data_IF_857653600756
#
_entry.id   IF_857653600756
#
_cell.length_a   1.000
_cell.length_b   1.000
_cell.length_c   1.000
_cell.angle_alpha   90.00
_cell.angle_beta   90.00
_cell.angle_gamma   90.00
#
_symmetry.space_group_name_H-M   'P 1'
#
loop_
_entity.id
_entity.type
_entity.pdbx_description
1 polymer ?
#
# COMPACT_ATOMS: atom_id res chain seq x y z
N UNK A 1 41.86 -75.57 15.29
CA UNK A 1 40.68 -74.39 14.83
C UNK A 1 39.85 -73.97 15.69
N UNK A 2 39.90 -73.44 16.44
CA UNK A 2 38.63 -72.52 17.08
C UNK A 2 39.55 -71.34 18.19
N UNK A 3 40.09 -70.22 17.80
CA UNK A 3 39.96 -69.17 18.76
C UNK A 3 39.06 -68.02 18.50
N UNK A 4 38.28 -68.33 19.84
CA UNK A 4 37.13 -66.65 20.20
C UNK A 4 37.87 -65.55 20.28
N UNK A 5 37.25 -64.83 19.17
CA UNK A 5 37.08 -63.20 19.27
C UNK A 5 36.11 -62.93 19.82
N UNK A 6 35.94 -62.26 21.50
CA UNK A 6 35.23 -61.57 22.02
C UNK A 6 35.92 -59.63 21.93
N UNK A 7 35.11 -58.95 20.98
CA UNK A 7 35.23 -57.50 21.07
C UNK A 7 33.74 -57.00 21.10
N UNK A 8 33.99 -56.24 22.50
CA UNK A 8 33.24 -54.99 22.84
C UNK A 8 32.35 -54.26 21.96
N UNK A 9 31.22 -54.54 22.10
CA UNK A 9 30.41 -52.81 22.08
C UNK A 9 30.35 -51.90 22.25
N UNK A 10 30.60 -50.78 22.05
CA UNK A 10 30.83 -49.64 22.76
C UNK A 10 29.64 -48.38 22.05
N UNK A 11 28.23 -48.56 22.17
CA UNK A 11 27.56 -48.16 21.61
C UNK A 11 27.31 -46.43 22.50
N UNK A 12 28.08 -45.69 21.91
CA UNK A 12 27.57 -44.10 21.98
C UNK A 12 26.85 -43.56 21.27
N UNK A 13 25.48 -42.97 22.05
CA UNK A 13 24.30 -42.60 21.51
C UNK A 13 24.58 -41.00 21.71
N UNK A 14 24.97 -40.42 20.38
CA UNK A 14 25.23 -39.51 19.84
C UNK A 14 23.94 -38.15 20.04
N UNK A 15 23.12 -37.94 21.14
CA UNK A 15 21.92 -36.98 21.25
C UNK A 15 22.32 -35.84 20.52
N UNK A 16 21.88 -35.65 19.33
CA UNK A 16 21.95 -34.66 18.29
C UNK A 16 20.93 -33.46 18.64
N UNK A 17 21.25 -33.03 19.30
CA UNK A 17 20.36 -31.58 19.88
C UNK A 17 20.29 -31.00 18.55
N UNK A 18 19.27 -31.04 17.73
CA UNK A 18 18.40 -29.91 16.43
C UNK A 18 17.76 -28.74 17.29
N UNK A 19 18.77 -28.06 17.53
CA UNK A 19 17.86 -26.79 17.73
C UNK A 19 17.85 -26.20 16.39
N UNK A 20 16.08 -26.84 16.89
CA UNK A 20 15.08 -25.66 15.40
C UNK A 20 14.97 -24.48 16.26
N UNK A 21 15.57 -24.08 15.84
CA UNK A 21 15.61 -22.44 15.33
C UNK A 21 14.34 -22.36 14.36
N UNK A 22 13.29 -21.94 15.16
CA UNK A 22 12.27 -21.38 14.98
C UNK A 22 12.51 -19.61 14.35
N UNK A 23 13.45 -19.36 13.48
CA UNK A 23 13.65 -18.60 12.71
C UNK A 23 12.16 -17.27 12.76
N UNK A 24 12.23 -16.22 13.65
CA UNK A 24 11.15 -15.45 13.86
C UNK A 24 11.89 -15.17 12.16
N UNK A 25 10.88 -14.96 11.02
CA UNK A 25 10.70 -14.31 10.01
C UNK A 25 10.17 -12.68 10.71
N UNK A 26 11.82 -12.20 11.42
CA UNK A 26 11.74 -10.23 11.47
C UNK A 26 10.80 -9.94 10.30
N UNK A 27 9.17 -9.92 11.12
CA UNK A 27 8.51 -8.77 9.64
C UNK A 27 9.21 -7.52 9.46
N UNK A 28 10.13 -7.50 8.42
CA UNK A 28 10.89 -6.05 8.11
C UNK A 28 9.75 -4.73 8.05
N UNK A 29 10.09 -4.37 9.11
CA UNK A 29 8.87 -3.25 8.69
C UNK A 29 8.87 -2.35 7.39
N UNK A 30 7.30 -1.71 7.14
CA UNK A 30 7.69 -0.95 5.95
C UNK A 30 8.08 -0.14 6.21
N UNK A 31 9.09 1.35 4.83
CA UNK A 31 9.55 1.93 5.00
C UNK A 31 9.00 3.26 5.51
N UNK A 32 9.09 3.87 6.32
CA UNK A 32 8.47 5.38 6.51
C UNK A 32 9.14 6.42 5.77
N UNK A 33 8.33 6.61 4.50
CA UNK A 33 8.47 7.73 3.90
C UNK A 33 7.74 8.88 3.83
N UNK A 34 8.48 9.94 4.30
CA UNK A 34 7.59 11.49 4.01
C UNK A 34 8.04 12.33 2.72
N UNK A 35 7.60 12.80 2.62
CA UNK A 35 7.72 13.87 1.42
C UNK A 35 6.41 14.73 0.81
N UNK A 36 7.51 16.52 1.10
CA UNK A 36 6.56 17.39 1.22
C UNK A 36 6.82 18.39 -0.41
N UNK A 37 5.91 17.92 -0.54
CA UNK A 37 5.36 18.41 -2.02
C UNK A 37 5.86 19.53 -2.56
N UNK A 38 5.04 20.88 -1.74
CA UNK A 38 5.36 22.34 -1.73
C UNK A 38 6.88 22.40 -1.31
N UNK A 39 7.25 21.90 -1.03
CA UNK A 39 9.24 22.41 -0.65
C UNK A 39 10.14 21.55 -0.84
N UNK A 40 9.78 20.34 -1.95
CA UNK A 40 10.29 19.09 -2.68
C UNK A 40 11.67 18.58 -1.59
N UNK A 41 11.26 18.34 0.06
CA UNK A 41 11.62 17.54 0.79
C UNK A 41 11.17 16.46 0.92
N UNK A 42 12.27 15.92 1.39
CA UNK A 42 12.46 14.00 1.76
C UNK A 42 12.65 13.99 3.31
N UNK A 43 11.82 13.13 3.77
CA UNK A 43 12.03 12.34 4.97
C UNK A 43 12.23 10.91 4.72
N UNK A 44 13.18 9.64 5.33
CA UNK A 44 13.08 8.43 5.14
C UNK A 44 13.46 8.13 6.38
N UNK A 45 12.99 7.02 6.78
CA UNK A 45 13.28 6.06 8.10
C UNK A 45 12.90 4.66 7.20
N UNK A 46 14.61 3.51 7.18
CA UNK A 46 14.15 2.45 6.88
C UNK A 46 15.35 1.56 7.64
N UNK A 47 14.74 0.27 7.88
CA UNK A 47 16.09 -0.21 8.76
C UNK A 47 15.42 -1.34 7.81
N UNK A 48 16.75 -2.35 7.54
CA UNK A 48 17.11 -3.38 6.40
C UNK A 48 16.04 -4.32 5.44
N UNK A 49 15.05 -2.61 5.23
CA UNK A 49 14.46 -2.74 4.01
C UNK A 49 15.07 -2.76 2.43
N UNK A 50 14.53 -3.83 2.19
CA UNK A 50 14.46 -3.10 -0.27
C UNK A 50 15.13 -2.02 -0.48
N UNK A 51 15.89 -2.25 -1.27
CA UNK A 51 15.93 -0.95 -2.26
C UNK A 51 14.85 -0.30 -2.74
N UNK A 52 14.83 -1.46 -3.58
CA UNK A 52 13.82 -1.43 -4.37
C UNK A 52 12.33 -0.59 -4.00
N UNK A 53 12.14 -1.42 -2.43
CA UNK A 53 10.99 -0.79 -2.09
C UNK A 53 10.91 0.46 -1.45
N UNK A 54 12.49 1.16 -1.16
CA UNK A 54 12.30 2.43 -0.44
C UNK A 54 12.07 3.63 -1.06
N UNK A 55 13.03 3.16 -2.87
CA UNK A 55 12.64 3.58 -3.81
C UNK A 55 10.94 4.19 -4.63
N UNK A 56 10.29 3.05 -4.66
CA UNK A 56 9.27 2.75 -5.03
C UNK A 56 8.27 3.80 -4.34
N UNK A 57 8.67 3.86 -2.86
CA UNK A 57 7.57 4.56 -1.96
C UNK A 57 8.18 6.10 -2.12
N UNK A 58 9.30 6.60 -2.46
CA UNK A 58 9.86 7.97 -2.57
C UNK A 58 9.37 7.93 -4.46
N UNK A 59 9.07 7.23 -5.05
CA UNK A 59 8.91 7.89 -6.66
C UNK A 59 7.49 7.98 -6.72
N UNK A 60 6.51 6.72 -5.95
CA UNK A 60 5.21 7.24 -5.99
C UNK A 60 4.87 8.35 -4.55
N UNK A 61 5.44 9.30 -4.19
CA UNK A 61 5.28 10.31 -3.07
C UNK A 61 5.59 11.50 -4.08
N UNK A 62 6.79 11.25 -4.87
CA UNK A 62 7.55 12.39 -5.35
C UNK A 62 7.62 12.39 -6.63
N UNK A 63 6.71 11.52 -7.68
CA UNK A 63 6.53 11.89 -9.21
C UNK A 63 7.76 11.54 -9.74
N UNK A 64 9.13 11.38 -9.35
CA UNK A 64 10.38 11.03 -9.72
C UNK A 64 10.23 9.56 -10.27
N UNK A 65 10.77 9.46 -11.73
CA UNK A 65 10.73 8.10 -11.54
C UNK A 65 12.40 7.50 -11.90
N UNK A 66 12.17 6.27 -11.34
CA UNK A 66 13.59 5.22 -10.57
C UNK A 66 14.06 4.26 -11.47
N UNK A 67 14.64 4.19 -12.42
CA UNK A 67 15.08 3.57 -13.07
C UNK A 67 16.86 2.26 -12.48
N UNK A 68 16.41 1.46 -11.77
CA UNK A 68 17.59 0.30 -11.39
C UNK A 68 17.77 -1.01 -11.91
N UNK A 69 19.32 -1.14 -11.58
CA UNK A 69 19.59 -2.71 -11.87
C UNK A 69 19.27 -3.24 -11.09
N UNK A 70 18.39 -4.65 -11.46
CA UNK A 70 17.82 -5.50 -10.25
C UNK A 70 19.48 -6.34 -9.78
N UNK A 71 21.02 -6.12 -9.70
CA UNK A 71 21.87 -6.34 -9.49
C UNK A 71 22.52 -5.40 -8.13
N UNK A 72 21.79 -4.24 -8.30
CA UNK A 72 22.16 -3.05 -7.01
C UNK A 72 20.67 -3.90 -5.92
N UNK A 73 19.72 -4.38 -6.06
CA UNK A 73 18.87 -4.89 -5.05
C UNK A 73 19.59 -5.19 -4.06
N UNK A 74 19.33 -4.73 -2.83
CA UNK A 74 19.95 -5.07 -1.46
C UNK A 74 19.44 -4.05 -0.13
N UNK A 75 19.06 -5.00 1.10
CA UNK A 75 18.52 -4.64 2.34
C UNK A 75 19.51 -2.77 2.47
N UNK A 76 18.68 -2.22 2.97
CA UNK A 76 19.35 -0.77 3.56
C UNK A 76 18.75 -0.58 4.65
N UNK A 77 19.38 0.11 5.44
CA UNK A 77 19.26 1.05 6.77
C UNK A 77 19.95 2.49 6.37
N UNK A 78 18.40 3.40 6.19
CA UNK A 78 18.15 4.66 6.06
C UNK A 78 17.47 5.42 6.81
N UNK A 79 18.46 7.07 7.58
CA UNK A 79 17.90 7.60 8.22
C UNK A 79 17.93 8.77 7.63
N UNK A 80 16.80 9.68 6.82
CA UNK A 80 17.06 11.48 6.41
C UNK A 80 16.00 11.91 7.04
N UNK A 81 16.66 12.51 7.29
CA UNK A 81 15.29 14.52 8.05
C UNK A 81 15.36 15.45 6.84
N UNK A 82 13.96 15.83 6.20
CA UNK A 82 14.06 17.08 6.15
C UNK A 82 14.48 17.40 5.03
N UNK A 83 15.38 16.55 4.19
CA UNK A 83 16.31 17.01 3.03
C UNK A 83 15.73 17.42 1.59
N UNK A 84 16.61 18.03 0.81
CA UNK A 84 16.08 18.03 -0.88
C UNK A 84 16.10 17.21 -1.21
N UNK A 85 15.16 17.17 -2.12
CA UNK A 85 14.87 15.88 -2.97
C UNK A 85 16.34 14.79 -3.45
N UNK A 86 16.80 15.50 -4.43
CA UNK A 86 18.01 15.38 -4.81
C UNK A 86 19.35 15.02 -3.75
N UNK A 87 19.22 15.98 -3.27
CA UNK A 87 20.67 15.62 -1.99
C UNK A 87 20.13 14.44 -1.33
N UNK A 88 18.77 14.04 -1.38
CA UNK A 88 18.56 12.78 -0.29
C UNK A 88 18.90 11.64 -0.87
N UNK A 89 18.53 11.66 -2.13
CA UNK A 89 18.71 10.64 -3.28
C UNK A 89 20.38 10.01 -3.39
N UNK A 90 21.14 11.31 -3.93
CA UNK A 90 22.38 11.54 -3.94
C UNK A 90 22.85 10.25 -2.84
N UNK A 91 22.50 10.82 -1.54
CA UNK A 91 23.12 10.65 0.25
C UNK A 91 22.56 9.03 0.03
N UNK A 92 21.64 8.38 -0.60
CA UNK A 92 21.02 6.87 -0.65
C UNK A 92 21.98 6.27 -1.26
N UNK A 93 21.74 6.73 -2.96
CA UNK A 93 22.73 5.72 -3.58
C UNK A 93 24.75 6.03 -3.08
N UNK A 94 25.16 7.09 -2.94
CA UNK A 94 26.37 6.95 -2.50
C UNK A 94 26.62 6.47 -1.36
N UNK A 95 25.77 6.50 -0.13
CA UNK A 95 26.22 5.43 0.76
C UNK A 95 26.39 3.84 0.43
N UNK A 96 25.58 3.52 -1.10
CA UNK A 96 26.06 2.23 -0.85
C UNK A 96 26.89 2.12 -2.02
N UNK A 97 27.74 2.96 -2.10
CA UNK A 97 29.12 2.79 -3.62
C UNK A 97 28.23 2.42 -4.78
N UNK A 98 27.00 2.89 -5.19
CA UNK A 98 26.35 3.09 -6.87
C UNK A 98 27.10 4.05 -7.49
N UNK A 99 26.57 3.80 -8.59
CA UNK A 99 26.86 4.61 -9.66
C UNK A 99 25.42 5.30 -9.74
N UNK A 100 25.38 6.39 -10.30
CA UNK A 100 24.05 6.92 -10.85
C UNK A 100 24.16 8.30 -11.74
N UNK A 101 22.72 8.68 -12.85
CA UNK A 101 22.75 9.17 -13.63
C UNK A 101 21.13 10.02 -13.30
N UNK A 102 21.28 11.37 -13.34
CA UNK A 102 19.91 12.19 -12.52
C UNK A 102 19.34 12.81 -14.27
N UNK A 103 18.09 12.98 -14.93
CA UNK A 103 17.78 13.57 -16.08
C UNK A 103 16.69 14.54 -15.27
N UNK A 104 16.92 16.01 -16.02
CA UNK A 104 16.16 16.94 -15.54
C UNK A 104 15.26 17.40 -16.59
N UNK A 105 14.19 18.34 -16.11
CA UNK A 105 13.35 18.55 -17.18
C UNK A 105 14.16 20.30 -17.25
N UNK A 106 14.02 20.73 -18.50
CA UNK A 106 14.00 22.20 -18.22
C UNK A 106 12.55 22.67 -18.79
N UNK A 107 12.21 23.54 -18.45
CA UNK A 107 10.75 24.18 -19.30
C UNK A 107 11.50 25.32 -19.53
N UNK A 108 10.49 25.24 -21.35
CA UNK A 108 10.98 25.85 -22.57
C UNK A 108 10.48 27.54 -21.86
N UNK A 109 11.15 28.26 -22.03
CA UNK A 109 11.12 30.09 -21.64
C UNK A 109 11.56 30.22 -20.15
N UNK A 110 11.76 29.30 -19.22
CA UNK A 110 12.25 29.08 -18.06
C UNK A 110 13.32 30.14 -18.01
N UNK A 111 13.16 31.35 -16.83
CA UNK A 111 14.56 31.70 -16.65
C UNK A 111 15.54 30.93 -16.57
N UNK A 112 17.37 31.39 -16.52
CA UNK A 112 18.17 30.51 -16.59
C UNK A 112 18.32 30.20 -15.65
N UNK A 113 18.31 31.19 -14.43
CA UNK A 113 18.14 30.98 -13.22
C UNK A 113 17.67 29.92 -12.33
N UNK A 114 16.14 29.27 -13.45
CA UNK A 114 15.88 28.45 -13.04
C UNK A 114 16.08 27.48 -12.40
N UNK A 115 16.25 26.37 -11.32
CA UNK A 115 16.24 25.03 -10.78
C UNK A 115 15.96 23.93 -11.55
N UNK A 116 16.58 22.93 -12.25
CA UNK A 116 15.72 22.62 -13.13
C UNK A 116 15.14 21.02 -12.72
N UNK A 117 13.99 20.63 -13.07
CA UNK A 117 13.09 19.21 -12.27
C UNK A 117 14.00 18.29 -12.54
N UNK A 118 14.06 17.26 -11.70
CA UNK A 118 14.35 16.20 -11.25
C UNK A 118 13.36 15.43 -11.92
N UNK A 119 13.38 14.44 -13.16
CA UNK A 119 12.33 13.76 -13.64
C UNK A 119 12.90 12.21 -13.77
N UNK A 120 14.06 11.70 -13.74
CA UNK A 120 14.28 10.35 -14.31
C UNK A 120 15.86 10.34 -13.13
N UNK A 121 15.82 9.47 -12.39
CA UNK A 121 17.15 8.48 -11.46
C UNK A 121 17.49 7.47 -11.59
N UNK A 122 18.95 6.66 -12.44
CA UNK A 122 19.25 5.70 -13.48
C UNK A 122 20.10 5.40 -12.01
N UNK A 123 20.14 4.14 -11.46
CA UNK A 123 20.83 3.74 -10.32
C UNK A 123 21.39 2.52 -10.85
N UNK A 124 22.83 1.97 -10.99
CA UNK A 124 23.63 1.12 -11.14
C UNK A 124 24.68 0.15 -10.60
N UNK A 125 25.55 -0.55 -10.69
CA UNK A 125 26.78 -1.08 -10.09
C UNK A 125 27.69 -0.17 -10.51
N UNK A 126 28.50 0.25 -9.96
CA UNK A 126 30.04 0.94 -9.96
C UNK A 126 30.94 0.14 -11.04
N UNK A 127 31.30 0.80 -12.38
CA UNK A 127 31.67 0.47 -13.39
C UNK A 127 31.11 -0.34 -14.52
N UNK A 128 29.47 -0.54 -14.37
CA UNK A 128 28.93 -1.06 -15.30
C UNK A 128 28.85 -0.38 -16.56
N UNK A 129 28.94 -0.31 -18.04
CA UNK A 129 28.59 0.25 -18.83
C UNK A 129 27.26 0.04 -19.42
N UNK A 130 26.94 -1.26 -19.67
CA UNK A 130 25.68 -1.84 -20.06
C UNK A 130 24.73 -2.37 -19.07
N UNK A 131 23.70 -1.48 -18.23
CA UNK A 131 22.91 -1.99 -17.31
C UNK A 131 21.60 -2.24 -17.83
N UNK A 132 21.20 -3.22 -16.83
CA UNK A 132 19.40 -3.48 -17.48
C UNK A 132 18.73 -2.73 -16.83
N UNK A 133 18.50 -1.84 -16.69
CA UNK A 133 17.42 -0.98 -16.57
C UNK A 133 16.03 -1.14 -16.43
N UNK A 134 15.18 -1.57 -14.79
CA UNK A 134 13.74 -1.83 -14.96
C UNK A 134 13.26 -0.65 -14.14
N UNK A 135 12.38 -0.13 -14.61
CA UNK A 135 11.99 0.56 -13.95
C UNK A 135 11.03 -0.13 -12.40
N UNK A 136 11.55 0.82 -11.34
CA UNK A 136 11.12 0.65 -9.94
C UNK A 136 9.50 0.81 -9.42
N UNK A 137 8.82 1.44 -10.23
CA UNK A 137 7.09 1.61 -10.34
C UNK A 137 6.86 1.53 -11.57
N UNK A 138 5.91 0.87 -11.79
CA UNK A 138 4.99 0.68 -13.39
C UNK A 138 4.49 1.74 -13.53
N UNK A 139 4.64 2.36 -14.53
CA UNK A 139 3.91 3.55 -15.19
C UNK A 139 2.50 3.66 -14.96
N UNK A 140 1.82 2.15 -15.41
CA UNK A 140 0.18 1.99 -15.55
C UNK A 140 -0.13 1.88 -14.01
N UNK A 141 0.44 1.50 -12.91
CA UNK A 141 0.32 1.10 -11.58
C UNK A 141 0.24 2.52 -10.92
N UNK A 142 1.37 3.72 -11.46
CA UNK A 142 1.01 4.48 -10.88
C UNK A 142 0.18 5.79 -11.07
N UNK A 143 -0.08 5.57 -12.44
CA UNK A 143 -1.18 6.98 -13.12
C UNK A 143 -2.86 6.13 -12.23
N UNK A 144 -2.63 4.99 -12.07
CA UNK A 144 -3.97 4.92 -11.20
C UNK A 144 -4.22 4.91 -9.95
N UNK A 145 -3.30 4.58 -9.09
CA UNK A 145 -2.86 5.30 -7.72
C UNK A 145 -3.23 7.17 -7.94
N UNK A 146 -2.45 7.58 -8.52
CA UNK A 146 -2.61 9.05 -8.37
C UNK A 146 -3.91 9.36 -8.87
N UNK A 147 -5.00 8.57 -10.01
CA UNK A 147 -6.27 9.20 -9.97
C UNK A 147 -7.09 9.08 -8.96
N UNK A 148 -7.13 7.67 -8.24
CA UNK A 148 -7.46 7.90 -6.88
C UNK A 148 -7.59 8.68 -5.99
N UNK A 149 -6.19 9.50 -5.68
CA UNK A 149 -5.51 10.00 -4.78
C UNK A 149 -6.63 11.52 -4.94
N UNK A 150 -6.78 12.02 -5.90
CA UNK A 150 -7.97 13.23 -6.62
C UNK A 150 -9.76 12.89 -5.88
N UNK A 151 -9.41 12.05 -4.49
CA UNK A 151 -11.00 12.30 -3.74
C UNK A 151 -10.96 13.84 -3.52
N UNK A 152 -11.65 14.48 -3.70
CA UNK A 152 -12.08 15.98 -3.06
C UNK A 152 -11.38 15.85 -1.68
N UNK A 153 -10.72 16.62 -1.32
CA UNK A 153 -10.50 16.86 0.22
C UNK A 153 -11.84 17.11 0.40
N UNK A 154 -12.00 17.04 1.68
CA UNK A 154 -12.96 17.72 2.73
C UNK A 154 -13.08 19.36 2.46
N UNK A 155 -14.15 19.49 1.49
CA UNK A 155 -14.41 20.75 1.06
C UNK A 155 -14.15 21.54 1.90
N UNK A 156 -12.92 22.71 1.66
CA UNK A 156 -12.51 23.64 2.12
C UNK A 156 -10.98 23.42 2.19
N UNK A 157 -10.31 22.48 1.66
CA UNK A 157 -8.56 22.61 1.24
C UNK A 157 -7.95 22.50 -0.08
N UNK A 158 -8.67 22.68 -0.51
CA UNK A 158 -8.22 22.34 -2.06
C UNK A 158 -7.21 24.17 -2.52
N UNK A 159 -6.15 24.26 -1.67
CA UNK A 159 -5.29 25.60 -2.45
C UNK A 159 -4.51 24.91 -3.47
N UNK A 160 -4.67 25.32 -4.96
CA UNK A 160 -3.62 24.99 -6.21
C UNK A 160 -2.50 25.49 -5.60
N UNK A 161 -1.79 23.93 -5.59
CA UNK A 161 -0.62 24.40 -5.29
C UNK A 161 0.48 24.70 -6.65
N UNK A 162 0.68 25.97 -6.30
CA UNK A 162 1.30 26.09 -7.66
C UNK A 162 2.59 25.43 -7.29
N UNK A 163 2.84 25.15 -6.46
CA UNK A 163 3.96 24.32 -6.18
C UNK A 163 4.34 22.72 -6.14
N UNK A 164 3.14 22.44 -6.71
CA UNK A 164 3.33 20.47 -6.52
C UNK A 164 3.83 20.04 -7.34
N UNK A 165 5.49 19.33 -6.92
CA UNK A 165 6.73 19.55 -7.51
C UNK A 165 6.24 17.95 -7.99
N UNK A 166 5.39 17.06 -7.21
CA UNK A 166 5.26 15.76 -7.67
C UNK A 166 4.06 15.55 -8.96
N UNK A 167 3.32 16.62 -8.96
CA UNK A 167 2.46 16.52 -10.26
C UNK A 167 3.52 17.13 -11.67
N UNK A 168 4.05 18.14 -11.13
CA UNK A 168 4.43 18.80 -12.30
C UNK A 168 5.97 17.41 -12.94
N UNK A 169 6.32 16.75 -11.73
CA UNK A 169 7.49 15.86 -12.53
C UNK A 169 6.44 14.48 -12.97
N UNK A 170 5.09 14.29 -12.22
CA UNK A 170 4.50 13.46 -13.05
C UNK A 170 3.96 13.69 -14.71
N UNK A 171 3.69 15.06 -15.04
CA UNK A 171 3.49 15.38 -15.98
C UNK A 171 4.19 15.61 -17.01
N UNK A 172 5.25 16.13 -16.54
CA UNK A 172 6.93 16.06 -17.47
C UNK A 172 7.29 14.89 -17.58
N UNK A 173 6.94 13.65 -16.91
CA UNK A 173 6.97 12.24 -17.71
C UNK A 173 5.92 11.70 -18.94
N UNK A 174 4.75 12.23 -18.71
CA UNK A 174 3.93 12.37 -19.67
C UNK A 174 4.16 12.76 -21.20
N UNK A 175 4.53 13.98 -20.81
CA UNK A 175 5.07 15.24 -21.64
C UNK A 175 6.48 14.70 -22.62
N UNK A 176 7.07 13.22 -22.00
CA UNK A 176 7.83 12.86 -23.14
C UNK A 176 7.61 11.38 -23.03
N UNK A 177 6.27 11.15 -23.09
CA UNK A 177 5.69 9.80 -23.29
C UNK A 177 5.30 9.60 -25.00
N UNK A 178 6.11 8.66 -25.82
CA UNK A 178 5.05 8.46 -26.99
C UNK A 178 3.60 8.71 -26.94
N UNK A 179 2.80 8.97 -27.64
CA UNK A 179 1.49 9.55 -27.55
C UNK A 179 0.72 8.24 -27.52
N UNK A 180 1.13 7.25 -28.01
CA UNK A 180 0.96 5.66 -27.81
C UNK A 180 0.37 5.47 -26.36
N UNK A 181 1.31 5.55 -25.82
CA UNK A 181 1.52 4.90 -24.50
C UNK A 181 0.39 6.08 -23.60
N UNK A 182 0.75 6.77 -23.99
CA UNK A 182 -0.50 7.98 -23.24
C UNK A 182 -1.91 7.61 -23.32
N UNK A 183 -2.37 7.77 -24.21
CA UNK A 183 -3.65 7.37 -24.89
C UNK A 183 -4.25 5.65 -23.75
N UNK A 184 -3.12 5.00 -24.00
CA UNK A 184 -3.28 3.15 -23.43
C UNK A 184 -3.66 4.03 -22.10
N UNK A 185 -2.77 4.69 -21.52
CA UNK A 185 -3.01 4.89 -19.75
C UNK A 185 -4.20 5.91 -19.27
N UNK A 186 -4.87 6.79 -20.39
CA UNK A 186 -5.49 7.42 -20.20
C UNK A 186 -7.52 6.69 -20.05
N UNK A 187 -6.62 5.14 -20.80
CA UNK A 187 -7.78 4.33 -21.57
C UNK A 187 -8.11 3.24 -20.08
N UNK A 188 -6.80 2.77 -19.91
CA UNK A 188 -7.14 1.92 -18.48
C UNK A 188 -7.49 2.52 -17.58
N UNK A 189 -7.19 3.68 -17.12
CA UNK A 189 -7.20 4.53 -16.22
C UNK A 189 -9.16 4.81 -16.02
N UNK A 190 -9.29 5.38 -17.47
CA UNK A 190 -11.50 6.02 -17.32
C UNK A 190 -11.84 4.45 -17.69
N UNK A 191 -11.23 3.17 -17.60
CA UNK A 191 -12.18 1.84 -17.60
C UNK A 191 -12.44 1.77 -16.03
N UNK A 192 -10.98 1.43 -15.34
CA UNK A 192 -11.11 1.42 -13.74
C UNK A 192 -11.94 2.31 -13.31
N UNK A 193 -11.72 3.47 -13.88
CA UNK A 193 -13.16 4.33 -13.04
C UNK A 193 -14.28 3.98 -13.48
N UNK A 194 -14.79 3.81 -14.36
CA UNK A 194 -16.04 2.86 -14.66
C UNK A 194 -16.29 1.77 -13.90
N UNK A 195 -15.17 1.01 -13.77
CA UNK A 195 -15.68 -0.49 -13.23
C UNK A 195 -15.88 0.00 -11.78
N UNK A 196 -15.12 1.19 -11.12
CA UNK A 196 -15.58 1.47 -9.41
C UNK A 196 -16.45 2.00 -9.41
N UNK A 197 -17.03 3.25 -10.17
CA UNK A 197 -18.44 3.17 -9.90
C UNK A 197 -19.07 2.27 -9.94
N UNK A 198 -18.92 1.24 -11.38
CA UNK A 198 -20.58 0.73 -11.08
C UNK A 198 -20.48 -0.44 -10.07
N UNK A 199 -19.49 -0.71 -9.45
CA UNK A 199 -19.21 -2.00 -8.09
C UNK A 199 -19.93 -0.78 -7.14
N UNK A 200 -19.31 0.74 -6.97
CA UNK A 200 -20.21 1.39 -5.47
C UNK A 200 -21.31 1.54 -6.04
N UNK A 201 -22.48 1.65 -7.46
CA UNK A 201 -23.56 1.89 -7.69
C UNK A 201 -24.24 0.44 -7.15
N UNK A 202 -23.48 -1.18 -7.44
CA UNK A 202 -24.00 -1.83 -6.98
C UNK A 202 -24.24 -2.39 -5.31
N UNK A 203 -22.78 -1.74 -4.85
CA UNK A 203 -22.98 -1.94 -3.05
C UNK A 203 -24.21 -1.15 -3.05
N UNK A 204 -24.07 0.00 -3.90
CA UNK A 204 -25.47 1.04 -2.90
C UNK A 204 -26.80 0.36 -3.07
N UNK A 205 -27.12 0.04 -4.33
CA UNK A 205 -28.34 -1.26 -4.56
C UNK A 205 -28.45 -2.36 -4.14
N UNK A 206 -27.29 -3.26 -3.64
CA UNK A 206 -27.40 -3.97 -2.54
C UNK A 206 -27.80 -3.73 -0.81
N UNK A 207 -27.27 -2.41 -0.55
CA UNK A 207 -27.55 -1.83 0.58
C UNK A 207 -29.02 -1.47 0.66
N UNK A 208 -29.63 -1.15 -0.45
CA UNK A 208 -30.99 -0.47 -0.35
C UNK A 208 -32.23 -1.64 -0.20
N UNK A 209 -31.79 -2.60 -1.07
CA UNK A 209 -32.12 -4.23 -1.16
C UNK A 209 -32.20 -4.68 0.00
N UNK A 210 -31.01 -4.26 0.75
CA UNK A 210 -30.94 -5.14 2.34
C UNK A 210 -31.76 -4.53 3.18
N UNK A 211 -31.89 -3.09 3.05
CA UNK A 211 -32.69 -1.89 3.62
C UNK A 211 -34.57 -2.16 3.73
N UNK A 212 -34.85 -2.41 2.68
CA UNK A 212 -36.05 -2.84 2.00
C UNK A 212 -36.37 -4.18 2.64
N UNK A 213 -35.52 -5.14 2.23
CA UNK A 213 -35.98 -6.49 3.07
C UNK A 213 -36.22 -6.68 4.76
N UNK A 214 -35.14 -5.48 5.43
CA UNK A 214 -35.54 -5.43 6.95
C UNK A 214 -36.80 -4.81 7.07
N UNK A 215 -36.80 -3.75 6.45
CA UNK A 215 -38.35 -3.06 6.61
C UNK A 215 -39.62 -4.10 6.44
N UNK A 216 -39.68 -4.23 5.48
CA UNK A 216 -40.57 -5.89 5.01
C UNK A 216 -40.99 -6.77 6.17
N UNK A 217 -39.57 -7.43 6.51
CA UNK A 217 -39.65 -8.10 7.58
C UNK A 217 -40.04 -7.71 8.93
N UNK A 218 -39.46 -6.33 9.51
CA UNK A 218 -40.39 -5.18 10.67
C UNK A 218 -41.86 -5.90 10.43
N UNK A 219 -42.17 -5.11 9.28
CA UNK A 219 -43.98 -4.71 9.14
C UNK A 219 -44.52 -6.03 9.24
N UNK A 220 -44.07 -7.05 8.48
CA UNK A 220 -44.36 -8.69 8.82
C UNK A 220 -44.39 -9.20 10.20
N UNK A 221 -43.44 -8.75 10.86
CA UNK A 221 -43.29 -9.08 12.48
C UNK A 221 -44.86 -8.00 13.44
N UNK A 222 -44.22 -6.70 12.56
CA UNK A 222 -45.49 -6.05 13.46
C UNK A 222 -47.10 -6.31 13.31
N UNK A 223 -47.06 -6.72 12.17
CA UNK A 223 -48.69 -7.21 11.56
C UNK A 223 -49.11 -8.61 12.07
N UNK A 224 -47.79 -9.33 12.22
CA UNK A 224 -48.21 -11.08 12.82
C UNK A 224 -48.22 -11.09 14.76
N UNK A 225 -47.34 -9.69 15.21
CA UNK A 225 -47.74 -9.44 16.49
C UNK A 225 -48.72 -8.74 17.00
N UNK A 226 -49.76 -7.76 16.18
CA UNK A 226 -50.71 -6.98 16.27
C UNK A 226 -52.18 -8.33 15.57
N UNK A 227 -51.81 -9.43 14.87
CA UNK A 227 -53.36 -10.33 14.46
C UNK A 227 -53.06 -11.16 15.79
N UNK A 228 -51.95 -11.34 16.40
CA UNK A 228 -52.02 -12.51 17.51
C UNK A 228 -52.55 -11.66 18.94
N UNK A 229 -52.32 -10.78 18.85
CA UNK A 229 -52.74 -9.56 20.13
C UNK A 229 -54.51 -9.82 19.65
N UNK A 230 -54.79 -9.46 18.80
CA UNK A 230 -56.70 -9.65 18.56
C UNK A 230 -56.88 -10.78 18.26
N UNK A 231 -56.48 -11.94 17.98
CA UNK A 231 -57.03 -13.14 17.94
C UNK A 231 -56.36 -14.23 19.56
N UNK A 232 -55.52 -13.79 20.02
CA UNK A 232 -55.45 -14.90 20.81
C UNK A 232 -54.55 -13.64 22.47
N UNK A 233 -54.96 -13.03 23.55
CA UNK A 233 -54.50 -11.62 24.09
C UNK A 233 -53.79 -13.04 25.13
N UNK A 234 -53.90 -13.46 25.70
CA UNK A 234 -53.30 -14.71 26.60
C UNK A 234 -51.76 -15.29 26.31
N UNK A 235 -51.86 -15.75 25.04
CA UNK A 235 -50.74 -15.94 24.38
C UNK A 235 -49.86 -14.86 24.23
N UNK A 236 -50.24 -14.17 23.67
CA UNK A 236 -49.51 -12.77 23.55
C UNK A 236 -48.59 -12.29 24.69
N UNK A 237 -49.41 -12.33 25.25
CA UNK A 237 -48.88 -11.55 27.35
C UNK A 237 -47.67 -12.66 27.65
N UNK A 238 -47.83 -14.28 27.55
CA UNK A 238 -47.05 -14.94 27.92
C UNK A 238 -45.66 -15.14 26.60
N UNK A 239 -46.10 -14.80 25.47
CA UNK A 239 -44.62 -13.98 24.62
C UNK A 239 -43.59 -13.05 25.12
N UNK A 240 -44.67 -11.86 25.76
CA UNK A 240 -44.01 -11.05 26.20
C UNK A 240 -42.90 -11.23 27.10
N UNK A 241 -43.48 -12.16 28.57
CA UNK A 241 -42.84 -12.30 29.38
C UNK A 241 -41.89 -13.20 29.33
N UNK A 242 -42.13 -13.92 28.47
CA UNK A 242 -40.88 -15.48 27.95
C UNK A 242 -40.04 -14.39 27.07
N UNK A 243 -40.12 -12.73 26.00
CA UNK A 243 -39.05 -11.94 25.51
C UNK A 243 -38.45 -11.16 26.81
N UNK A 244 -39.11 -10.85 27.74
CA UNK A 244 -38.77 -9.96 29.02
C UNK A 244 -37.49 -11.25 30.13
N UNK A 245 -37.76 -12.50 29.86
CA UNK A 245 -37.37 -13.52 30.71
C UNK A 245 -35.79 -13.32 29.91
N UNK A 246 -35.79 -13.69 28.58
CA UNK A 246 -34.77 -13.46 27.99
C UNK A 246 -33.64 -12.48 27.46
N UNK A 247 -34.36 -11.33 27.78
CA UNK A 247 -33.42 -10.27 28.02
C UNK A 247 -33.12 -10.05 29.36
N UNK A 248 -33.50 -10.06 30.22
CA UNK A 248 -33.11 -10.79 31.47
C UNK A 248 -31.73 -11.39 31.63
N UNK A 249 -31.55 -12.39 31.20
CA UNK A 249 -31.06 -13.71 31.13
C UNK A 249 -29.70 -13.17 30.54
N UNK A 250 -29.65 -12.76 29.22
CA UNK A 250 -28.42 -12.19 28.61
C UNK A 250 -28.03 -10.97 29.29
N UNK A 251 -28.84 -10.09 29.40
CA UNK A 251 -27.87 -8.78 30.33
C UNK A 251 -27.42 -8.54 31.88
N UNK A 252 -27.64 -10.19 32.20
CA UNK A 252 -26.91 -11.08 33.55
C UNK A 252 -25.68 -11.57 33.05
N UNK A 253 -25.83 -12.18 31.86
CA UNK A 253 -24.50 -12.90 31.44
C UNK A 253 -23.55 -12.05 30.75
N UNK A 254 -23.86 -10.56 30.27
CA UNK A 254 -22.90 -9.70 30.13
C UNK A 254 -22.07 -8.99 31.41
N UNK A 255 -22.79 -9.34 32.71
CA UNK A 255 -22.41 -8.37 33.55
C UNK A 255 -21.13 -9.76 34.42
N UNK A 256 -21.07 -10.95 34.26
CA UNK A 256 -20.49 -12.04 34.82
C UNK A 256 -18.91 -11.79 33.73
#
# INVERSE_FOLDING_TARGET
MRIRCIWMRVFLPALMLVAVFAGQAESAEAPEVFYDKATDRLSVKAEKVSLKGVLARIALLSGAEFLIDPAVEQPVSITLKDMPLEKGLKRIVKSLDLSYAMMYQKKEGQDEAAEPLLITMKIVPKGMKNPNLVPVVNVKGEAVIRSFKRRPGRKGQTLPSIFDYAEKRWQARLDNMPEEKRKQIEEDIKQRQEEQAARMEEKEQRKAEREERRAEHQARRQAAEEELKESNPELYELRQQQKEEIRQKATDELRQ
#
